data_IF_424397226656
#
_entry.id   IF_424397226656
#
_cell.length_a   1.000
_cell.length_b   1.000
_cell.length_c   1.000
_cell.angle_alpha   90.00
_cell.angle_beta   90.00
_cell.angle_gamma   90.00
#
_symmetry.space_group_name_H-M   'P 1'
#
loop_
_entity.id
_entity.type
_entity.pdbx_description
1 polymer ?
#
# COMPACT_ATOMS: atom_id res chain seq x y z
N UNK A 1 -18.35 0.15 -19.82
CA UNK A 1 -17.06 -0.28 -20.06
C UNK A 1 -16.24 0.20 -18.80
N UNK A 2 -15.69 1.02 -18.41
CA UNK A 2 -14.89 2.05 -17.61
C UNK A 2 -15.17 1.63 -15.86
N UNK A 3 -16.77 1.89 -15.91
CA UNK A 3 -16.88 1.35 -14.58
C UNK A 3 -16.93 0.30 -14.10
N UNK A 4 -17.02 -1.01 -14.84
CA UNK A 4 -16.81 -2.50 -14.34
C UNK A 4 -15.29 -2.71 -14.29
N UNK A 5 -14.35 -2.12 -15.12
CA UNK A 5 -13.17 -2.05 -14.61
C UNK A 5 -12.65 -1.22 -13.71
N UNK A 6 -13.25 0.21 -13.13
CA UNK A 6 -12.68 0.28 -12.11
C UNK A 6 -13.22 -0.19 -11.01
N UNK A 7 -14.43 -0.68 -11.00
CA UNK A 7 -15.08 -1.69 -9.88
C UNK A 7 -14.07 -3.09 -9.53
N UNK A 8 -13.39 -3.83 -10.99
CA UNK A 8 -12.70 -4.76 -10.80
C UNK A 8 -11.46 -4.61 -10.07
N UNK A 9 -10.81 -3.12 -10.49
CA UNK A 9 -9.27 -2.48 -10.19
C UNK A 9 -9.78 -2.48 -7.86
N UNK A 10 -10.72 -1.71 -8.12
CA UNK A 10 -10.70 -1.70 -6.85
C UNK A 10 -10.72 -2.91 -5.97
N UNK A 11 -11.68 -3.98 -6.50
CA UNK A 11 -11.84 -4.79 -5.43
C UNK A 11 -10.26 -6.20 -5.52
N UNK A 12 -9.51 -5.73 -6.63
CA UNK A 12 -8.50 -6.40 -6.48
C UNK A 12 -7.55 -5.30 -5.15
N UNK A 13 -7.16 -4.41 -5.63
CA UNK A 13 -6.47 -3.36 -4.92
C UNK A 13 -6.83 -4.40 -2.87
N UNK A 14 -8.08 -3.69 -2.62
CA UNK A 14 -8.78 -3.95 -1.42
C UNK A 14 -8.14 -5.37 -1.11
N UNK A 15 -8.15 -6.45 -1.56
CA UNK A 15 -7.95 -8.07 -1.44
C UNK A 15 -6.06 -7.99 -1.33
N UNK A 16 -5.66 -7.13 -1.92
CA UNK A 16 -4.34 -7.27 -1.62
C UNK A 16 -3.92 -6.93 -0.42
N UNK A 17 -4.34 -5.62 -0.01
CA UNK A 17 -4.30 -5.41 1.59
C UNK A 17 -4.78 -5.75 2.50
N UNK A 18 -6.08 -6.93 2.53
CA UNK A 18 -6.67 -7.83 3.38
C UNK A 18 -6.14 -8.76 3.04
N UNK A 19 -5.12 -9.23 2.65
CA UNK A 19 -3.95 -10.53 2.59
C UNK A 19 -2.86 -10.05 2.77
N UNK A 20 -2.07 -8.72 2.88
CA UNK A 20 -0.85 -8.26 2.71
C UNK A 20 -0.78 -8.50 3.90
N UNK A 21 0.27 -9.58 4.83
CA UNK A 21 0.79 -9.71 6.23
C UNK A 21 1.41 -8.92 6.81
N UNK A 22 1.02 -8.07 8.21
CA UNK A 22 1.93 -7.79 8.85
C UNK A 22 3.41 -8.30 9.09
N UNK A 23 4.60 -7.99 9.30
CA UNK A 23 5.64 -8.97 9.41
C UNK A 23 5.64 -9.28 10.37
N UNK A 24 5.22 -8.34 11.47
CA UNK A 24 5.13 -8.97 13.09
C UNK A 24 3.69 -9.09 14.00
N UNK A 25 2.91 -9.26 13.51
CA UNK A 25 1.45 -9.50 13.71
C UNK A 25 0.74 -10.47 13.27
N UNK A 26 -0.13 -11.12 13.31
CA UNK A 26 -1.19 -12.65 12.84
C UNK A 26 -1.88 -11.85 11.77
N UNK A 27 -1.85 -10.94 11.99
CA UNK A 27 -3.35 -9.42 10.84
C UNK A 27 -2.80 -9.25 9.65
N UNK A 28 -3.52 -8.80 8.68
CA UNK A 28 -3.35 -8.13 7.42
C UNK A 28 -3.18 -6.80 7.75
N UNK A 29 -2.61 -5.67 6.57
CA UNK A 29 -2.68 -4.99 6.40
C UNK A 29 -3.89 -4.15 6.92
N UNK A 30 -4.87 -4.38 6.38
CA UNK A 30 -6.09 -3.73 6.40
C UNK A 30 -6.98 -4.14 8.11
N UNK A 31 -6.24 -5.03 9.14
CA UNK A 31 -6.93 -5.03 10.18
C UNK A 31 -5.85 -4.52 11.07
N UNK A 32 -4.65 -4.42 10.98
CA UNK A 32 -3.61 -3.81 11.99
C UNK A 32 -3.57 -2.50 12.51
N UNK A 33 -4.21 -1.84 10.97
CA UNK A 33 -4.59 -0.12 11.79
C UNK A 33 -2.58 0.20 11.03
N UNK A 34 -2.33 -0.33 10.19
CA UNK A 34 -1.19 0.47 9.29
C UNK A 34 -1.74 1.46 8.26
N UNK A 35 -2.68 0.83 7.32
CA UNK A 35 -3.18 1.56 6.19
C UNK A 35 -4.08 2.56 6.92
N UNK A 36 -3.86 3.64 6.83
CA UNK A 36 -4.70 5.25 7.24
C UNK A 36 -5.43 6.03 6.29
N UNK A 37 -4.74 5.65 4.76
CA UNK A 37 -5.90 6.15 3.62
C UNK A 37 -5.40 5.29 2.66
N UNK A 38 -6.84 5.79 1.40
CA UNK A 38 -6.37 4.94 0.24
C UNK A 38 -7.54 5.28 -0.85
N UNK A 39 -6.62 5.86 -1.74
CA UNK A 39 -7.66 6.14 -2.76
C UNK A 39 -7.42 5.31 -4.36
N UNK A 40 -8.09 5.44 -5.20
CA UNK A 40 -7.32 4.86 -6.55
C UNK A 40 -9.04 6.13 -7.41
N UNK A 41 -7.62 6.73 -8.46
CA UNK A 41 -8.28 7.21 -9.60
C UNK A 41 -8.86 6.77 -10.34
N UNK A 42 -9.61 7.19 -11.22
CA UNK A 42 -10.96 6.56 -12.73
C UNK A 42 -9.33 6.32 -13.49
N UNK A 43 -8.40 6.54 -13.57
CA UNK A 43 -7.12 6.31 -14.55
C UNK A 43 -6.44 5.43 -14.02
N UNK A 44 -6.68 4.73 -13.30
CA UNK A 44 -5.78 3.89 -11.82
C UNK A 44 -4.64 3.94 -10.80
N UNK A 45 -4.61 5.23 -11.09
CA UNK A 45 -3.33 5.38 -9.94
C UNK A 45 -3.87 4.99 -8.50
N UNK A 46 -3.24 4.80 -8.11
CA UNK A 46 -3.28 4.17 -6.24
C UNK A 46 -2.54 4.77 -5.43
N UNK A 47 -3.14 5.46 -4.58
CA UNK A 47 -2.15 6.50 -3.41
C UNK A 47 -2.74 6.11 -2.16
N UNK A 48 -2.06 5.35 -1.52
CA UNK A 48 -2.27 5.28 0.14
C UNK A 48 -1.25 6.15 1.09
N UNK A 49 -1.86 5.69 1.94
CA UNK A 49 -0.28 6.41 3.21
C UNK A 49 -0.67 5.03 4.62
N UNK A 50 0.23 4.69 4.74
CA UNK A 50 0.87 4.07 5.96
C UNK A 50 1.24 4.69 7.25
N UNK A 51 0.76 4.16 8.50
CA UNK A 51 1.07 4.27 9.85
C UNK A 51 2.04 3.39 10.46
N UNK A 52 3.73 2.95 9.94
CA UNK A 52 4.69 2.14 10.46
C UNK A 52 4.34 2.08 11.70
N UNK A 53 3.73 0.44 12.38
CA UNK A 53 4.29 0.20 13.99
C UNK A 53 5.69 0.29 14.44
N UNK A 54 6.43 0.07 13.08
CA UNK A 54 8.36 -0.45 13.66
C UNK A 54 8.82 0.39 13.11
N UNK A 55 9.14 1.70 13.16
CA UNK A 55 9.99 2.86 11.96
C UNK A 55 11.11 2.13 11.85
N UNK A 56 11.96 1.58 12.47
CA UNK A 56 13.35 1.37 12.66
C UNK A 56 13.51 -0.21 11.97
N UNK A 57 12.56 -1.12 11.99
CA UNK A 57 12.62 -2.51 11.11
C UNK A 57 12.81 -2.56 9.73
N UNK A 58 13.10 -3.11 9.49
CA UNK A 58 14.26 -2.95 7.99
C UNK A 58 12.94 -3.90 7.47
N UNK A 59 12.66 -4.83 7.84
CA UNK A 59 11.62 -6.17 7.23
C UNK A 59 10.24 -5.19 7.19
N UNK A 60 9.84 -3.94 8.13
CA UNK A 60 8.43 -3.10 7.76
C UNK A 60 8.50 -2.41 6.45
N UNK A 61 9.95 -1.88 6.34
CA UNK A 61 9.71 -1.01 5.07
C UNK A 61 10.07 -2.28 3.83
N UNK A 62 10.99 -3.73 3.62
CA UNK A 62 10.93 -4.28 2.87
C UNK A 62 9.16 -4.83 2.38
N UNK A 63 8.36 -4.37 3.68
CA UNK A 63 7.39 -5.36 3.53
C UNK A 63 6.28 -4.79 2.79
N UNK A 64 6.57 -3.05 3.17
CA UNK A 64 5.97 -1.34 2.28
C UNK A 64 6.21 -1.64 1.48
N UNK A 65 7.19 -1.71 0.47
CA UNK A 65 8.01 -1.70 -0.22
C UNK A 65 7.29 -2.71 -1.77
N UNK A 66 7.24 -4.09 -1.15
CA UNK A 66 6.96 -5.05 -1.81
C UNK A 66 5.54 -5.38 -1.74
N UNK A 67 4.44 -4.49 -1.31
CA UNK A 67 3.09 -3.93 -1.04
C UNK A 67 3.04 -3.46 -2.51
N UNK A 68 3.75 -2.03 -2.39
CA UNK A 68 3.42 -1.53 -4.22
C UNK A 68 3.79 -1.66 -4.90
N UNK A 69 4.80 -3.20 -4.98
CA UNK A 69 5.16 -3.62 -6.23
C UNK A 69 4.20 -4.35 -6.62
N UNK A 70 3.49 -5.38 -5.43
CA UNK A 70 2.35 -5.73 -5.53
C UNK A 70 1.16 -5.20 -6.36
N UNK A 71 1.34 -3.85 -5.96
CA UNK A 71 0.22 -3.33 -6.64
C UNK A 71 0.28 -2.75 -7.98
N UNK A 72 1.43 -2.16 -8.35
CA UNK A 72 2.07 -1.91 -9.75
C UNK A 72 1.89 -3.23 -10.57
N UNK A 73 1.87 -4.65 -10.00
CA UNK A 73 1.82 -5.53 -10.77
C UNK A 73 0.21 -5.80 -11.08
N UNK A 74 -0.47 -5.11 -10.56
CA UNK A 74 -2.30 -5.20 -10.88
C UNK A 74 -2.64 -4.74 -12.43
N UNK A 75 -3.19 -5.39 -13.04
CA UNK A 75 -3.63 -5.54 -14.44
C UNK A 75 -4.24 -3.88 -14.28
N UNK A 76 -4.63 -3.35 -15.02
CA UNK A 76 -5.25 -1.76 -15.47
C UNK A 76 -4.42 -0.51 -14.04
N UNK A 77 -3.63 -1.21 -13.45
CA UNK A 77 -2.94 -0.08 -12.42
C UNK A 77 -2.21 0.71 -13.26
N UNK A 78 -1.80 1.76 -13.14
CA UNK A 78 -0.82 3.11 -13.92
C UNK A 78 0.27 3.58 -13.20
N UNK A 79 -0.17 3.94 -11.73
CA UNK A 79 0.96 4.70 -10.60
C UNK A 79 0.43 3.78 -9.64
N UNK A 80 1.37 3.55 -8.56
CA UNK A 80 1.38 3.85 -7.27
C UNK A 80 2.25 4.53 -6.44
N UNK A 81 1.55 5.15 -5.46
CA UNK A 81 2.15 6.03 -4.28
C UNK A 81 2.00 5.70 -3.07
N UNK A 82 3.14 5.60 -2.16
CA UNK A 82 3.11 5.24 -0.90
C UNK A 82 3.41 6.40 0.28
N UNK A 83 2.28 7.29 1.15
CA UNK A 83 2.66 7.96 1.71
C UNK A 83 2.76 7.43 3.10
N UNK A 84 4.17 8.52 4.22
CA UNK A 84 4.43 7.65 5.13
C UNK A 84 4.41 8.75 6.36
N UNK A 85 3.69 8.35 7.41
CA UNK A 85 2.90 9.35 8.31
C UNK A 85 3.73 8.98 10.20
N UNK A 86 3.78 10.19 10.10
CA UNK A 86 4.02 9.68 12.27
C UNK A 86 4.79 8.84 12.34
N UNK A 87 5.93 9.15 11.83
CA UNK A 87 7.61 8.55 12.01
C UNK A 87 8.46 9.31 12.33
N UNK A 88 9.90 9.25 12.66
CA UNK A 88 10.60 9.47 12.45
C UNK A 88 11.12 8.98 11.08
N UNK A 89 12.00 9.63 9.98
CA UNK A 89 12.71 9.24 9.25
C UNK A 89 12.02 8.89 7.77
N UNK A 90 10.33 9.16 7.88
CA UNK A 90 9.48 9.09 7.30
C UNK A 90 10.18 9.16 5.91
N UNK A 91 10.47 10.17 5.72
CA UNK A 91 11.57 10.47 4.21
C UNK A 91 11.63 10.21 3.97
N UNK A 92 12.50 9.32 4.21
CA UNK A 92 13.81 7.80 3.77
C UNK A 92 12.72 6.91 3.43
N UNK A 93 11.70 6.53 4.25
CA UNK A 93 10.57 5.47 3.78
C UNK A 93 9.82 6.12 2.66
N UNK A 94 9.56 6.98 2.33
CA UNK A 94 8.52 7.53 1.25
C UNK A 94 9.46 7.54 0.25
N UNK A 95 10.98 7.76 -0.04
CA UNK A 95 12.14 7.48 -0.90
C UNK A 95 12.06 6.09 -1.42
N UNK A 96 12.49 5.50 -0.69
CA UNK A 96 12.90 3.72 -0.57
C UNK A 96 11.87 3.10 -1.20
N UNK A 97 10.47 3.53 -0.20
CA UNK A 97 9.31 2.86 -0.92
C UNK A 97 8.54 3.04 -2.25
N UNK A 98 8.69 4.24 -2.65
CA UNK A 98 8.70 5.15 -4.16
C UNK A 98 9.60 4.71 -5.04
N UNK A 99 10.49 4.12 -5.09
CA UNK A 99 11.77 3.81 -5.95
C UNK A 99 11.59 3.28 -7.09
#
# INVERSE_FOLDING_TARGET
MKEKRLRSLKVKVIQVFSKWKDPHEEVSYKESGIVQAMEISDEGDINFTILPKHPHCPCCLLNASQLREKLLSIKDVRSVHCDVIEIPGKERWIRSINA
#
